data_IF_911384226379
#
_entry.id   IF_911384226379
#
_cell.length_a   1.000
_cell.length_b   1.000
_cell.length_c   1.000
_cell.angle_alpha   90.00
_cell.angle_beta   90.00
_cell.angle_gamma   90.00
#
_symmetry.space_group_name_H-M   'P 1'
#
loop_
_entity.id
_entity.type
_entity.pdbx_description
1 polymer ?
#
# COMPACT_ATOMS: atom_id res chain seq x y z
N UNK A 1 -15.11 -3.35 8.56
CA UNK A 1 -17.03 -3.58 8.63
C UNK A 1 -17.12 -4.66 9.49
N UNK A 2 -16.94 -5.71 9.93
CA UNK A 2 -16.95 -6.53 10.97
C UNK A 2 -17.11 -6.00 12.64
N UNK A 3 -15.90 -5.64 12.38
CA UNK A 3 -15.91 -4.87 13.85
C UNK A 3 -16.52 -3.32 13.89
N UNK A 4 -16.90 -2.75 13.04
CA UNK A 4 -18.02 -1.73 13.11
C UNK A 4 -19.50 -2.33 13.67
N UNK A 5 -19.88 -3.57 13.20
CA UNK A 5 -21.69 -4.31 12.87
C UNK A 5 -21.30 -5.00 14.18
N UNK A 6 -20.16 -5.54 14.54
CA UNK A 6 -20.23 -5.67 16.22
C UNK A 6 -20.65 -4.76 17.29
N UNK A 7 -20.27 -3.54 17.01
CA UNK A 7 -20.14 -2.57 18.30
C UNK A 7 -21.41 -1.59 18.04
N UNK A 8 -22.13 -1.64 16.88
CA UNK A 8 -22.98 -0.18 15.98
C UNK A 8 -24.43 -1.25 15.54
N UNK A 9 -24.41 -2.50 15.65
CA UNK A 9 -25.22 -3.57 14.90
C UNK A 9 -25.06 -3.96 13.56
N UNK A 10 -25.80 -5.06 13.38
CA UNK A 10 -25.96 -5.45 12.24
C UNK A 10 -27.04 -4.85 11.04
N UNK A 11 -26.49 -4.52 9.68
CA UNK A 11 -27.26 -4.01 8.58
C UNK A 11 -28.21 -5.43 8.52
N UNK A 12 -29.65 -4.69 8.02
CA UNK A 12 -30.72 -5.50 7.65
C UNK A 12 -30.44 -6.34 6.12
N UNK A 13 -29.54 -5.14 5.15
CA UNK A 13 -28.97 -6.46 4.33
C UNK A 13 -27.53 -6.38 4.15
N UNK A 14 -26.29 -6.70 3.82
CA UNK A 14 -24.83 -7.05 3.42
C UNK A 14 -24.82 -7.77 2.35
N UNK A 15 -24.35 -7.63 1.79
CA UNK A 15 -23.43 -8.24 0.63
C UNK A 15 -21.84 -8.62 0.66
N UNK A 16 -22.22 -10.04 -0.03
CA UNK A 16 -20.54 -10.62 0.46
C UNK A 16 -19.53 -10.31 -0.91
N UNK A 17 -18.71 -10.13 -1.06
CA UNK A 17 -17.33 -10.09 -1.90
C UNK A 17 -16.93 -11.51 -1.97
N UNK A 18 -17.23 -12.27 -1.08
CA UNK A 18 -16.25 -13.99 -1.03
C UNK A 18 -16.44 -14.19 -2.28
N UNK A 19 -17.95 -14.41 -3.49
CA UNK A 19 -17.79 -15.21 -4.23
C UNK A 19 -17.53 -14.79 -5.46
N UNK A 20 -17.35 -13.29 -5.77
CA UNK A 20 -16.90 -12.71 -6.77
C UNK A 20 -15.90 -12.73 -7.00
N UNK A 21 -15.23 -13.48 -8.36
CA UNK A 21 -13.84 -14.09 -8.95
C UNK A 21 -12.74 -12.73 -8.79
N UNK A 22 -13.19 -11.23 -9.48
CA UNK A 22 -12.67 -10.37 -9.22
C UNK A 22 -12.13 -9.66 -7.94
N UNK A 23 -13.31 -10.38 -6.97
CA UNK A 23 -12.67 -9.64 -5.55
C UNK A 23 -11.70 -10.67 -4.66
N UNK A 24 -11.38 -11.71 -5.57
CA UNK A 24 -10.53 -13.17 -4.88
C UNK A 24 -9.33 -12.90 -5.90
N UNK A 25 -9.16 -12.19 -7.17
CA UNK A 25 -8.09 -12.94 -7.61
C UNK A 25 -6.47 -12.41 -6.53
N UNK A 26 -5.79 -13.28 -7.26
CA UNK A 26 -4.27 -13.04 -6.81
C UNK A 26 -3.22 -13.02 -7.80
N UNK A 27 -3.04 -12.23 -7.94
CA UNK A 27 -1.37 -12.46 -9.42
C UNK A 27 -0.86 -11.15 -9.32
N UNK A 28 0.42 -11.22 -10.70
CA UNK A 28 1.27 -10.48 -10.89
C UNK A 28 0.76 -8.65 -10.55
N UNK A 29 0.14 -8.77 -11.17
CA UNK A 29 -0.55 -7.28 -11.41
C UNK A 29 -2.28 -7.16 -10.68
N UNK A 30 -2.42 -7.68 -10.04
CA UNK A 30 -4.15 -7.31 -9.60
C UNK A 30 -4.03 -8.06 -8.16
N UNK A 31 -4.60 -7.68 -7.39
CA UNK A 31 -5.17 -8.21 -5.92
C UNK A 31 -6.37 -7.70 -5.83
N UNK A 32 -7.19 -9.07 -5.31
CA UNK A 32 -8.85 -8.72 -5.01
C UNK A 32 -8.85 -8.39 -3.41
N UNK A 33 -9.49 -7.30 -3.65
CA UNK A 33 -10.61 -6.89 -2.08
C UNK A 33 -10.80 -7.96 -1.16
N UNK A 34 -11.25 -8.82 -1.30
CA UNK A 34 -11.48 -9.80 -0.72
C UNK A 34 -10.80 -10.67 0.15
N UNK A 35 -9.36 -10.91 -0.71
CA UNK A 35 -8.53 -11.93 -0.05
C UNK A 35 -7.91 -11.90 0.70
N UNK A 36 -7.60 -12.59 1.94
CA UNK A 36 -7.30 -12.63 3.12
C UNK A 36 -5.64 -12.33 3.37
N UNK A 37 -5.47 -11.77 3.97
CA UNK A 37 -3.69 -11.08 4.37
C UNK A 37 -2.89 -12.09 4.00
N UNK A 38 -3.27 -13.31 4.56
CA UNK A 38 -2.12 -14.59 4.63
C UNK A 38 -2.01 -15.14 3.64
N UNK A 39 -3.00 -14.97 2.40
CA UNK A 39 -2.71 -15.44 1.33
C UNK A 39 -2.21 -14.49 0.07
N UNK A 40 -1.30 -13.35 0.88
CA UNK A 40 -0.42 -12.46 0.21
C UNK A 40 0.99 -13.10 -0.21
N UNK A 41 1.24 -13.89 -0.77
CA UNK A 41 2.61 -14.30 -1.36
C UNK A 41 2.85 -14.92 -2.50
N UNK A 42 4.26 -15.34 -3.31
CA UNK A 42 4.44 -15.88 -4.27
C UNK A 42 3.82 -14.25 -5.07
N UNK A 43 3.57 -14.00 -6.06
CA UNK A 43 3.17 -13.61 -7.27
C UNK A 43 3.12 -12.31 -6.97
N UNK A 44 3.09 -11.70 -5.79
CA UNK A 44 2.33 -10.16 -5.96
C UNK A 44 4.24 -9.97 -5.60
N UNK A 45 4.17 -8.01 -5.58
CA UNK A 45 5.24 -7.39 -5.24
C UNK A 45 6.08 -7.55 -4.04
N UNK A 46 7.09 -7.56 -3.75
CA UNK A 46 7.49 -7.88 -2.74
C UNK A 46 7.33 -6.80 -1.58
N UNK A 47 6.65 -5.50 -1.77
CA UNK A 47 6.14 -4.46 -1.04
C UNK A 47 4.86 -5.10 -0.62
N UNK A 48 3.99 -5.75 -1.06
CA UNK A 48 2.81 -6.31 -1.11
C UNK A 48 2.91 -7.12 0.42
N UNK A 49 3.71 -8.01 0.24
CA UNK A 49 3.80 -9.24 0.47
C UNK A 49 4.43 -9.10 2.03
N UNK A 50 5.47 -8.39 2.45
CA UNK A 50 6.08 -7.59 3.70
C UNK A 50 5.30 -6.59 4.18
N UNK A 51 4.29 -5.86 3.71
CA UNK A 51 3.36 -5.21 4.55
C UNK A 51 1.94 -6.13 4.96
N UNK A 52 1.27 -6.60 4.18
CA UNK A 52 0.45 -7.82 4.73
C UNK A 52 1.37 -8.57 5.78
N UNK A 53 2.61 -9.07 5.48
CA UNK A 53 3.16 -10.04 6.63
C UNK A 53 3.21 -9.34 8.13
N UNK A 54 3.15 -7.89 8.41
CA UNK A 54 3.57 -7.16 9.07
C UNK A 54 1.97 -6.51 10.11
N UNK A 55 1.14 -6.95 9.16
CA UNK A 55 -0.55 -6.44 10.01
C UNK A 55 -0.65 -7.44 10.96
N UNK A 56 -0.72 -6.70 12.25
CA UNK A 56 -1.29 -7.71 13.31
C UNK A 56 -0.82 -8.89 13.57
N UNK A 57 -1.76 -9.83 14.54
CA UNK A 57 -0.88 -11.36 14.29
C UNK A 57 -1.85 -11.71 13.89
N UNK A 58 -0.85 -13.48 13.11
CA UNK A 58 -1.16 -14.53 12.67
C UNK A 58 -2.91 -14.46 12.67
N UNK A 59 -3.54 -14.70 13.72
CA UNK A 59 -5.24 -14.77 13.59
C UNK A 59 -5.81 -13.41 13.04
N UNK A 60 -5.21 -11.97 13.15
CA UNK A 60 -5.55 -11.18 12.49
C UNK A 60 -5.57 -11.32 10.34
N UNK A 61 -4.60 -11.56 10.41
CA UNK A 61 -4.40 -11.98 9.32
C UNK A 61 -5.02 -13.03 8.69
N UNK A 62 -5.22 -14.31 9.23
CA UNK A 62 -6.17 -15.31 8.07
C UNK A 62 -8.20 -14.24 8.01
N UNK A 63 -7.73 -13.40 8.93
CA UNK A 63 -9.45 -13.22 8.92
C UNK A 63 -9.25 -11.83 8.11
N UNK A 64 -8.64 -10.63 8.32
CA UNK A 64 -8.48 -9.11 7.64
C UNK A 64 -8.55 -9.28 6.47
N UNK A 65 -8.78 -8.59 5.37
CA UNK A 65 -9.11 -8.59 4.20
C UNK A 65 -7.91 -7.17 3.45
N UNK A 66 -7.88 -7.31 1.99
CA UNK A 66 -7.28 -6.46 1.40
C UNK A 66 -8.01 -4.44 1.48
N UNK A 67 -9.28 -5.21 1.21
CA UNK A 67 -10.45 -3.99 0.99
C UNK A 67 -10.62 -3.39 2.47
N UNK A 68 -10.65 -4.45 3.37
CA UNK A 68 -11.12 -3.93 5.06
C UNK A 68 -9.59 -3.39 5.27
N UNK A 69 -8.35 -4.00 5.00
CA UNK A 69 -7.32 -3.20 5.24
C UNK A 69 -7.06 -1.48 4.86
N UNK A 70 -7.26 -1.44 3.52
CA UNK A 70 -7.08 -0.09 2.78
C UNK A 70 -8.48 0.39 2.86
N UNK A 71 -9.89 0.30 3.01
CA UNK A 71 -10.87 1.13 3.07
C UNK A 71 -11.27 1.21 4.65
N UNK A 72 -11.66 0.08 4.99
CA UNK A 72 -12.01 0.19 6.42
C UNK A 72 -11.58 0.33 7.95
N UNK A 73 -9.64 0.05 7.79
CA UNK A 73 -9.04 -0.08 8.59
C UNK A 73 -8.15 1.36 8.64
N UNK A 74 -8.34 2.01 9.67
CA UNK A 74 -7.40 3.53 10.45
C UNK A 74 -6.24 3.47 10.44
N UNK A 75 -5.41 2.24 10.41
CA UNK A 75 -4.19 1.74 10.02
C UNK A 75 -3.76 1.83 8.76
N UNK A 76 -4.76 1.36 7.85
CA UNK A 76 -4.42 1.71 6.71
C UNK A 76 -2.74 0.70 5.93
N UNK A 77 -2.47 -0.32 6.70
CA UNK A 77 -1.26 -0.76 6.72
C UNK A 77 -0.64 -1.23 5.12
N UNK A 78 -1.28 -1.60 4.29
CA UNK A 78 -1.59 -1.65 3.06
C UNK A 78 -1.45 -0.54 1.76
N UNK A 79 -2.05 0.83 2.30
CA UNK A 79 -2.08 1.59 1.58
C UNK A 79 -0.90 2.12 1.23
N UNK A 80 0.31 2.34 1.82
CA UNK A 80 1.30 3.14 1.80
C UNK A 80 2.37 1.77 0.11
N UNK A 81 1.84 0.74 0.63
CA UNK A 81 2.52 -0.91 -0.28
C UNK A 81 1.60 -0.56 -1.60
N UNK A 82 0.58 -0.46 -1.81
CA UNK A 82 -0.49 0.07 -2.97
C UNK A 82 -0.23 1.20 -3.51
N UNK A 83 -0.23 2.14 -3.01
CA UNK A 83 0.15 3.55 -3.38
C UNK A 83 1.94 4.13 -3.91
N UNK A 84 2.53 3.29 -3.79
CA UNK A 84 3.99 3.14 -4.63
C UNK A 84 4.12 2.21 -5.57
N UNK A 85 3.05 1.04 -5.93
CA UNK A 85 2.74 0.59 -6.83
C UNK A 85 1.51 1.17 -7.76
N UNK A 86 1.61 2.65 -7.89
CA UNK A 86 0.01 3.30 -8.42
C UNK A 86 -0.59 2.39 -8.86
N UNK A 87 -0.86 1.98 -7.65
CA UNK A 87 -2.07 0.72 -8.10
C UNK A 87 -3.68 2.01 -8.13
N UNK A 88 -4.22 1.13 -9.31
CA UNK A 88 -5.88 1.65 -9.91
C UNK A 88 -6.91 0.68 -8.74
N UNK A 89 -7.87 1.26 -8.54
CA UNK A 89 -8.63 0.64 -7.65
C UNK A 89 -9.99 0.19 -8.72
N UNK A 90 -10.19 -1.28 -8.59
CA UNK A 90 -11.60 -0.97 -9.14
C UNK A 90 -13.10 -1.12 -8.18
N UNK A 91 -13.90 -0.53 -8.47
CA UNK A 91 -14.91 0.03 -7.41
C UNK A 91 -15.77 -0.78 -7.87
N UNK A 92 -16.99 -1.00 -7.05
CA UNK A 92 -18.36 -1.56 -7.22
C UNK A 92 -18.99 -0.42 -7.09
N UNK A 93 -19.93 0.14 -7.92
CA UNK A 93 -21.41 1.02 -7.54
C UNK A 93 -22.65 0.09 -7.61
N UNK A 94 -23.81 0.52 -7.30
CA UNK A 94 -25.02 -0.10 -7.70
C UNK A 94 -25.23 -0.33 -9.57
N UNK A 95 -24.53 0.89 -10.19
CA UNK A 95 -24.79 0.32 -12.09
C UNK A 95 -23.91 0.11 -12.03
N UNK A 96 -22.68 0.34 -12.02
CA UNK A 96 -21.51 -0.10 -12.65
C UNK A 96 -19.97 -0.60 -11.99
N UNK A 97 -19.54 -0.71 -12.63
CA UNK A 97 -17.96 -1.34 -12.14
C UNK A 97 -16.68 -0.56 -12.69
N UNK A 98 -16.50 0.51 -12.54
CA UNK A 98 -14.95 1.16 -12.70
C UNK A 98 -13.49 1.32 -12.10
N UNK A 99 -13.01 1.46 -12.74
CA UNK A 99 -11.23 2.04 -12.17
C UNK A 99 -11.03 3.71 -11.81
N UNK A 100 -10.52 3.92 -10.88
CA UNK A 100 -10.24 5.00 -9.95
C UNK A 100 -8.95 5.14 -9.46
N UNK A 101 -8.86 6.42 -8.86
CA UNK A 101 -7.44 6.48 -7.74
C UNK A 101 -7.68 6.05 -6.52
N UNK A 102 -6.71 5.25 -6.05
CA UNK A 102 -6.74 4.62 -4.72
C UNK A 102 -7.15 5.90 -4.02
N UNK A 103 -6.74 7.34 -3.68
CA UNK A 103 -7.12 7.96 -3.12
C UNK A 103 -8.22 8.71 -3.04
N UNK A 104 -8.71 8.64 -4.17
CA UNK A 104 -10.37 9.08 -4.76
C UNK A 104 -10.99 7.67 -3.64
N UNK A 105 -11.02 6.26 -3.30
CA UNK A 105 -11.68 5.19 -2.95
C UNK A 105 -11.15 5.48 -1.76
N UNK A 106 -10.29 5.88 -1.17
CA UNK A 106 -9.69 5.69 0.59
C UNK A 106 -10.55 6.88 0.83
N UNK A 107 -10.82 7.80 0.09
CA UNK A 107 -11.72 9.38 0.94
C UNK A 107 -13.14 9.29 0.98
N UNK A 108 -13.84 8.54 -0.50
CA UNK A 108 -15.48 8.61 -0.42
C UNK A 108 -15.74 6.98 0.32
N UNK A 109 -14.81 5.81 0.53
CA UNK A 109 -15.17 4.83 1.13
C UNK A 109 -16.19 3.92 0.39
N UNK A 110 -15.57 3.81 -0.96
CA UNK A 110 -16.18 2.90 -2.11
C UNK A 110 -15.98 1.94 -1.70
N UNK A 111 -16.49 0.70 -2.07
CA UNK A 111 -17.02 -0.35 -2.73
C UNK A 111 -15.71 -0.84 -3.13
N UNK A 112 -14.70 -1.38 -2.73
CA UNK A 112 -13.02 -1.80 -3.44
C UNK A 112 -13.56 -3.55 -3.86
N UNK A 113 -13.56 -3.63 -5.03
CA UNK A 113 -13.06 -4.69 -6.08
C UNK A 113 -11.83 -5.53 -5.88
N UNK A 114 -11.02 -4.47 -6.23
CA UNK A 114 -9.55 -4.86 -6.37
C UNK A 114 -8.80 -4.35 -6.81
N UNK A 115 -7.69 -4.46 -6.71
CA UNK A 115 -6.55 -3.70 -6.81
C UNK A 115 -5.59 -3.82 -8.45
N UNK A 116 -5.07 -3.25 -9.16
CA UNK A 116 -4.35 -3.51 -10.38
C UNK A 116 -2.94 -2.03 -10.64
N UNK A 117 -2.20 -2.86 -10.64
CA UNK A 117 -1.03 -2.32 -11.06
C UNK A 117 0.22 -2.46 -11.97
N UNK A 118 0.97 -1.86 -12.72
CA UNK A 118 2.10 -2.26 -13.33
C UNK A 118 2.99 -2.95 -12.56
N UNK A 119 3.70 -4.22 -12.77
CA UNK A 119 5.39 -4.63 -12.26
C UNK A 119 5.96 -3.92 -12.11
N UNK A 120 6.12 -3.47 -10.84
CA UNK A 120 8.01 -2.71 -10.69
C UNK A 120 8.78 -2.84 -10.79
N UNK A 121 10.21 -2.68 -11.70
CA UNK A 121 11.33 -3.18 -11.75
C UNK A 121 11.72 -3.37 -10.22
N UNK A 122 11.95 -2.95 -9.17
CA UNK A 122 12.45 -3.39 -7.97
C UNK A 122 11.23 -2.28 -6.83
N UNK A 123 10.79 -3.62 -5.43
CA UNK A 123 10.26 -2.32 -4.49
C UNK A 123 10.72 -3.23 -3.36
N UNK A 124 10.29 -2.20 -1.73
CA UNK A 124 10.53 -2.16 -0.68
C UNK A 124 9.91 -1.60 -0.04
N UNK A 125 9.99 -2.77 1.66
CA UNK A 125 8.82 -1.94 2.28
C UNK A 125 9.75 -2.09 4.06
N UNK A 126 9.55 -1.18 4.89
CA UNK A 126 10.05 -1.33 6.10
C UNK A 126 8.67 -1.05 6.78
N UNK A 127 9.21 -1.42 8.18
CA UNK A 127 8.23 -1.02 9.23
C UNK A 127 9.16 -1.17 10.91
N UNK A 128 8.99 0.37 10.85
CA UNK A 128 9.88 0.34 12.64
C UNK A 128 9.33 -0.15 13.71
N UNK A 129 9.82 -0.94 14.64
CA UNK A 129 9.30 -1.37 15.69
C UNK A 129 8.68 -0.86 17.21
N UNK A 130 7.68 -0.70 17.13
CA UNK A 130 6.70 0.22 18.07
C UNK A 130 6.33 -0.91 19.55
N UNK A 131 6.46 -0.28 20.50
CA UNK A 131 5.99 -0.73 21.99
C UNK A 131 4.35 -1.15 22.06
N UNK A 132 4.49 -2.12 22.49
CA UNK A 132 2.77 -2.28 22.58
C UNK A 132 2.17 -1.64 23.40
N UNK A 133 1.00 -1.10 23.00
CA UNK A 133 -0.14 -0.04 23.30
C UNK A 133 0.72 1.99 22.75
N UNK A 134 1.82 1.43 22.00
CA UNK A 134 2.76 3.07 21.81
C UNK A 134 1.38 3.18 20.42
N UNK A 135 2.32 4.91 19.98
CA UNK A 135 1.38 4.87 18.87
C UNK A 135 2.03 4.34 17.37
N UNK A 136 0.98 3.99 16.37
CA UNK A 136 1.23 3.53 15.16
C UNK A 136 2.97 3.37 14.71
N UNK A 137 3.31 2.35 14.68
CA UNK A 137 4.69 2.11 14.00
C UNK A 137 4.92 3.04 12.29
N UNK A 138 6.18 4.18 12.59
CA UNK A 138 6.29 3.99 10.87
C UNK A 138 6.12 3.16 10.25
N UNK A 139 6.07 3.51 8.70
CA UNK A 139 6.22 2.50 7.67
C UNK A 139 6.74 3.31 6.60
N UNK A 140 7.57 2.83 5.96
CA UNK A 140 8.12 3.48 4.81
C UNK A 140 7.98 2.01 3.56
N UNK A 141 7.72 2.88 2.40
CA UNK A 141 7.31 1.95 1.24
C UNK A 141 7.87 2.95 0.10
N UNK A 142 8.16 1.78 -0.99
CA UNK A 142 9.17 1.97 -2.04
C UNK A 142 9.15 1.48 -3.47
N UNK A 143 9.22 1.93 -4.19
CA UNK A 143 8.93 0.73 -5.93
C UNK A 143 9.82 1.72 -6.86
N UNK A 144 10.30 1.43 -7.58
CA UNK A 144 10.54 1.75 -8.65
C UNK A 144 10.26 1.15 -10.26
N UNK A 145 9.73 2.15 -10.92
CA UNK A 145 9.12 1.91 -11.96
C UNK A 145 9.88 1.89 -13.16
N UNK A 146 9.75 1.56 -14.42
CA UNK A 146 10.17 2.36 -15.43
C UNK A 146 9.38 2.49 -16.66
N UNK A 147 9.38 3.47 -16.93
CA UNK A 147 8.45 4.05 -18.67
C UNK A 147 8.67 3.37 -19.81
N UNK A 148 8.03 3.30 -20.48
CA UNK A 148 8.00 2.98 -21.96
C UNK A 148 9.64 3.43 -23.02
N UNK A 149 10.01 5.06 -22.24
CA UNK A 149 11.13 5.74 -22.88
C UNK A 149 12.38 5.02 -22.22
N UNK A 150 12.13 4.13 -21.19
CA UNK A 150 13.54 3.80 -20.12
C UNK A 150 13.71 4.96 -18.75
N UNK A 151 12.67 6.13 -18.37
CA UNK A 151 13.25 6.53 -17.27
C UNK A 151 12.52 5.69 -16.29
N UNK A 152 13.19 6.09 -14.98
CA UNK A 152 13.05 5.34 -13.75
C UNK A 152 12.09 6.37 -12.74
N UNK A 153 11.44 6.01 -12.18
CA UNK A 153 10.29 6.90 -11.36
C UNK A 153 10.50 5.95 -9.86
N UNK A 154 11.06 6.64 -9.08
CA UNK A 154 10.74 6.18 -7.78
C UNK A 154 9.75 7.10 -6.83
N UNK A 155 8.85 5.93 -6.66
CA UNK A 155 7.73 6.23 -5.79
C UNK A 155 7.86 5.94 -4.44
N UNK A 156 7.73 7.14 -3.26
CA UNK A 156 7.80 6.41 -1.94
C UNK A 156 6.80 6.88 -1.29
N UNK A 157 6.04 5.99 -0.31
CA UNK A 157 4.88 6.31 0.50
C UNK A 157 5.46 6.18 2.20
N UNK A 158 5.06 6.79 3.01
CA UNK A 158 4.88 6.79 4.33
C UNK A 158 3.94 6.92 5.43
N UNK A 159 3.74 5.94 6.17
CA UNK A 159 2.90 6.46 6.57
C UNK A 159 3.33 6.57 8.30
N UNK A 160 3.08 7.77 8.66
CA UNK A 160 3.23 8.62 10.64
C UNK A 160 2.09 8.53 11.31
N UNK A 161 2.00 7.79 12.37
CA UNK A 161 0.46 7.82 12.55
C UNK A 161 -0.24 7.08 11.79
N UNK A 162 -1.20 8.00 11.70
CA UNK A 162 -2.43 7.91 11.13
C UNK A 162 -2.78 8.19 9.57
N UNK A 163 -1.60 9.53 9.37
CA UNK A 163 -1.37 9.87 8.19
C UNK A 163 -0.68 9.36 7.16
N UNK A 164 -0.52 9.18 5.66
CA UNK A 164 -0.07 8.54 4.51
C UNK A 164 0.77 9.93 3.84
N UNK A 165 1.75 9.93 3.40
CA UNK A 165 2.45 10.47 2.72
C UNK A 165 2.63 10.26 1.18
N UNK A 166 2.62 10.28 0.19
CA UNK A 166 2.81 9.91 -1.09
C UNK A 166 3.31 10.57 -2.18
N UNK A 167 4.77 10.37 -2.53
CA UNK A 167 5.68 11.31 -3.32
C UNK A 167 6.30 10.39 -4.92
N UNK A 168 6.24 10.72 -5.85
CA UNK A 168 7.08 10.44 -6.82
C UNK A 168 8.27 11.55 -7.29
N UNK A 169 9.54 11.36 -7.46
CA UNK A 169 10.38 11.41 -8.00
C UNK A 169 11.38 11.23 -9.20
N UNK A 170 11.94 11.54 -9.88
CA UNK A 170 13.03 10.63 -10.44
C UNK A 170 13.74 10.27 -10.28
N UNK A 171 14.58 9.24 -10.85
CA UNK A 171 15.95 8.43 -9.89
C UNK A 171 16.68 8.27 -11.08
N UNK A 172 17.05 8.49 -12.08
CA UNK A 172 17.94 8.06 -13.24
C UNK A 172 19.17 8.49 -12.86
N UNK A 173 19.16 9.38 -12.21
CA UNK A 173 20.41 10.28 -11.88
C UNK A 173 21.53 10.02 -10.67
N UNK A 174 20.64 9.08 -9.55
CA UNK A 174 21.03 8.24 -8.38
C UNK A 174 20.46 8.84 -7.47
N UNK A 175 20.83 8.16 -6.11
CA UNK A 175 20.08 8.40 -4.95
C UNK A 175 20.11 9.61 -4.19
N UNK A 176 21.39 10.34 -4.43
CA UNK A 176 21.62 11.26 -3.52
C UNK A 176 20.37 12.64 -4.43
N UNK A 177 20.14 12.16 -5.35
CA UNK A 177 19.33 13.60 -6.60
C UNK A 177 17.71 13.30 -5.95
N UNK A 178 17.68 11.57 -6.36
CA UNK A 178 16.51 11.38 -5.78
C UNK A 178 16.08 12.08 -4.06
N UNK A 179 17.15 11.48 -3.24
CA UNK A 179 16.98 12.17 -1.74
C UNK A 179 16.76 13.78 -1.72
N UNK A 180 17.14 14.04 -2.76
CA UNK A 180 17.46 15.85 -2.73
C UNK A 180 15.92 16.09 -2.70
N UNK A 181 15.65 15.57 -4.15
CA UNK A 181 13.93 16.25 -4.75
C UNK A 181 12.84 15.29 -3.60
N UNK A 182 13.29 14.33 -3.23
CA UNK A 182 12.32 14.12 -1.71
C UNK A 182 12.17 14.90 -0.37
N UNK A 183 13.56 15.20 -0.31
CA UNK A 183 13.35 16.44 0.99
C UNK A 183 12.57 17.86 0.49
N UNK A 184 12.59 18.07 -0.78
CA UNK A 184 11.78 18.98 -0.87
C UNK A 184 10.89 19.15 -0.75
N UNK A 185 10.31 17.95 -0.82
CA UNK A 185 8.62 17.52 -0.94
C UNK A 185 8.36 17.58 0.86
N UNK A 186 6.72 16.87 1.06
CA UNK A 186 6.41 16.63 2.61
C UNK A 186 7.42 16.23 3.43
N UNK A 187 8.27 15.18 2.62
CA UNK A 187 8.78 14.38 3.09
C UNK A 187 10.08 15.00 4.02
N UNK A 188 10.46 15.95 3.84
CA UNK A 188 11.89 17.25 4.23
C UNK A 188 10.61 17.04 5.67
N UNK A 189 9.47 17.37 5.80
CA UNK A 189 8.86 17.64 6.60
C UNK A 189 9.26 17.27 8.11
N UNK A 190 9.25 15.67 7.93
CA UNK A 190 8.91 14.30 8.78
C UNK A 190 10.16 14.71 9.79
N UNK A 191 9.88 13.92 10.89
CA UNK A 191 10.99 14.25 11.76
C UNK A 191 12.18 13.85 11.61
N UNK A 192 13.13 14.05 12.01
CA UNK A 192 15.05 13.45 11.52
C UNK A 192 15.07 12.46 11.35
N UNK A 193 14.48 11.05 12.83
CA UNK A 193 14.22 9.81 13.04
C UNK A 193 13.66 8.90 12.04
N UNK A 194 12.37 9.42 11.35
CA UNK A 194 11.88 9.03 10.09
C UNK A 194 12.27 9.06 9.18
N UNK A 195 12.64 10.65 8.60
CA UNK A 195 13.41 10.66 7.84
C UNK A 195 14.49 10.01 7.07
N UNK A 196 15.46 9.80 8.14
CA UNK A 196 16.25 8.91 8.22
C UNK A 196 16.18 7.75 7.65
N UNK A 197 14.81 6.87 8.18
CA UNK A 197 14.72 5.63 7.80
C UNK A 197 13.97 5.50 6.43
N UNK A 198 13.36 6.80 6.10
CA UNK A 198 13.04 6.82 4.24
C UNK A 198 14.41 6.99 3.84
N UNK A 199 15.16 7.64 3.99
CA UNK A 199 16.80 7.58 3.30
C UNK A 199 17.42 6.18 3.10
N UNK A 200 17.18 5.42 4.12
CA UNK A 200 17.93 4.40 3.99
C UNK A 200 16.42 3.18 3.44
N UNK A 201 15.67 3.33 3.28
CA UNK A 201 14.59 2.17 2.78
C UNK A 201 14.66 3.05 0.96
N UNK A 202 15.19 4.23 0.54
CA UNK A 202 15.39 4.61 -0.63
C UNK A 202 16.46 4.49 -1.23
N UNK A 203 17.77 4.80 -0.64
CA UNK A 203 19.32 4.12 -0.78
C UNK A 203 19.35 2.30 -1.44
N UNK A 204 18.65 1.90 0.04
CA UNK A 204 18.70 0.14 -0.86
C UNK A 204 17.65 -0.16 -1.89
N UNK A 205 16.89 0.26 -1.87
CA UNK A 205 15.41 0.00 -2.84
C UNK A 205 16.57 0.44 -4.25
N UNK A 206 17.02 1.78 -4.44
CA UNK A 206 17.80 2.34 -5.59
C UNK A 206 18.86 1.22 -6.06
N UNK A 207 19.74 0.86 -4.87
CA UNK A 207 20.93 -0.20 -5.28
C UNK A 207 20.76 -1.16 -5.67
N UNK A 208 19.27 -1.80 -5.33
CA UNK A 208 18.81 -3.25 -6.04
C UNK A 208 17.89 -2.74 -7.50
N UNK A 209 17.91 -1.35 -7.50
CA UNK A 209 16.98 -1.11 -8.82
C UNK A 209 18.45 -1.10 -9.91
N UNK A 210 19.85 -1.07 -9.77
CA UNK A 210 20.92 -0.66 -10.37
C UNK A 210 21.36 -2.09 -10.52
N UNK A 211 21.24 -3.08 -10.05
CA UNK A 211 21.77 -4.51 -10.17
C UNK A 211 20.79 -5.54 -11.49
N UNK A 212 19.46 -4.70 -11.57
CA UNK A 212 18.44 -5.19 -13.01
C UNK A 212 18.70 -4.68 -13.88
#
# INVERSE_FOLDING_TARGET
VWAGWQRDGFPELAMSLRDLPAANAVGRGTLGAAVVLHRIDGDVPEVLRRAAATVGTGAVRRTATVGGNIVGSTLRCLLPAALVLDARATVLEPDRVYETDLAEVVAKRHVLLGLRWREPVVSGYHKVPADAGGPPPFVVATAVHADGDGRRLLRVAARDGYEVLSESVPCETGPDEALRALDRTEFGALPAEARGVVHRQVTDVLARAAED
#
